data_IF_796234672482
#
_entry.id   IF_796234672482
#
_cell.length_a   1.000
_cell.length_b   1.000
_cell.length_c   1.000
_cell.angle_alpha   90.00
_cell.angle_beta   90.00
_cell.angle_gamma   90.00
#
_symmetry.space_group_name_H-M   'P 1'
#
loop_
_entity.id
_entity.type
_entity.pdbx_description
1 polymer ?
#
# COMPACT_ATOMS: atom_id res chain seq x y z
N UNK A 1 -6.94 12.26 -5.83
CA UNK A 1 -7.00 12.74 -4.22
C UNK A 1 -6.69 14.28 -3.71
N UNK A 2 -8.01 14.72 -4.03
CA UNK A 2 -8.04 16.39 -3.50
C UNK A 2 -8.77 16.69 -2.63
N UNK A 3 -8.88 15.58 -1.69
CA UNK A 3 -9.67 15.88 -0.65
C UNK A 3 -10.96 16.20 -0.11
N UNK A 4 -11.31 16.36 -1.45
CA UNK A 4 -13.00 17.40 -1.48
C UNK A 4 -14.22 15.73 -1.19
N UNK A 5 -13.93 14.56 -1.29
CA UNK A 5 -14.36 13.61 -0.76
C UNK A 5 -15.31 13.11 -1.44
N UNK A 6 -14.63 12.66 -3.03
CA UNK A 6 -15.32 12.52 -4.20
C UNK A 6 -15.25 11.20 -4.16
N UNK A 7 -15.93 9.84 -4.48
CA UNK A 7 -16.46 8.65 -4.77
C UNK A 7 -14.57 8.03 -5.38
N UNK A 8 -14.16 9.35 -6.38
CA UNK A 8 -12.89 8.27 -7.11
C UNK A 8 -11.91 8.68 -6.52
N UNK A 9 -11.99 9.40 -5.24
CA UNK A 9 -10.75 9.69 -4.16
C UNK A 9 -10.40 8.00 -3.52
N UNK A 10 -11.89 7.57 -3.05
CA UNK A 10 -12.04 6.37 -2.46
C UNK A 10 -11.96 5.34 -3.18
N UNK A 11 -11.81 5.09 -4.30
CA UNK A 11 -11.83 3.50 -4.79
C UNK A 11 -10.68 2.85 -4.77
N UNK A 12 -9.30 4.14 -4.65
CA UNK A 12 -8.18 3.28 -5.01
C UNK A 12 -7.58 2.76 -3.29
N UNK A 13 -8.26 3.50 -2.54
CA UNK A 13 -8.17 3.21 -0.97
C UNK A 13 -8.98 1.34 -0.72
N UNK A 14 -10.15 1.54 -1.22
CA UNK A 14 -11.63 0.44 -1.17
C UNK A 14 -10.58 -0.90 -1.90
N UNK A 15 -10.07 -0.65 -3.02
CA UNK A 15 -9.54 -1.55 -3.75
C UNK A 15 -8.26 -2.73 -2.95
N UNK A 16 -7.44 -1.59 -2.13
CA UNK A 16 -6.02 -1.62 -1.05
C UNK A 16 -6.76 -2.99 -0.46
N UNK A 17 -7.67 -2.56 0.34
CA UNK A 17 -8.67 -2.88 1.62
C UNK A 17 -9.13 -3.87 1.28
N UNK A 18 -9.82 -4.60 0.04
CA UNK A 18 -10.59 -5.69 -0.45
C UNK A 18 -9.44 -6.68 -0.45
N UNK A 19 -8.46 -5.94 -1.53
CA UNK A 19 -7.00 -7.41 -1.49
C UNK A 19 -6.62 -7.37 -0.44
N UNK A 20 -6.28 -6.53 0.40
CA UNK A 20 -5.50 -6.55 2.40
C UNK A 20 -6.43 -8.11 2.86
N UNK A 21 -8.03 -7.57 3.17
CA UNK A 21 -9.02 -8.95 3.32
C UNK A 21 -9.00 -10.37 2.84
N UNK A 22 -8.71 -9.98 1.46
CA UNK A 22 -9.06 -11.57 1.15
C UNK A 22 -7.88 -12.23 1.08
N UNK A 23 -6.95 -11.32 0.47
CA UNK A 23 -5.27 -12.15 0.16
C UNK A 23 -4.49 -12.67 1.89
N UNK A 24 -4.80 -11.80 2.29
CA UNK A 24 -4.15 -12.21 3.95
C UNK A 24 -4.90 -12.47 5.18
N UNK A 25 -6.26 -11.62 5.51
CA UNK A 25 -6.47 -11.81 6.83
C UNK A 25 -7.83 -12.69 6.74
N UNK A 26 -8.29 -12.89 5.48
CA UNK A 26 -9.18 -14.13 5.35
C UNK A 26 -8.94 -15.28 5.77
N UNK A 27 -7.55 -15.67 5.10
CA UNK A 27 -7.04 -17.09 4.61
C UNK A 27 -6.33 -17.58 5.95
N UNK A 28 -6.06 -16.69 7.07
CA UNK A 28 -5.13 -17.73 8.32
C UNK A 28 -5.94 -16.68 9.52
N UNK A 29 -5.80 -17.78 10.52
CA UNK A 29 -5.86 -17.80 11.75
C UNK A 29 -5.33 -17.26 12.33
N UNK A 30 -5.19 -15.69 12.68
CA UNK A 30 -4.91 -15.03 13.77
C UNK A 30 -5.28 -15.08 15.09
N UNK A 31 -4.46 -15.47 15.59
CA UNK A 31 -5.29 -15.86 17.35
C UNK A 31 -4.60 -14.26 18.19
N UNK A 32 -3.82 -13.59 17.60
CA UNK A 32 -3.35 -12.54 18.40
C UNK A 32 -3.32 -11.39 17.42
N UNK A 33 -3.03 -9.96 18.39
CA UNK A 33 -2.60 -9.10 17.55
C UNK A 33 -1.38 -8.90 16.83
N UNK A 34 -0.36 -9.81 17.52
CA UNK A 34 0.77 -9.55 17.53
C UNK A 34 1.07 -9.89 15.94
N UNK A 35 0.57 -11.69 15.80
CA UNK A 35 0.72 -11.99 14.76
C UNK A 35 -0.03 -11.06 13.43
N UNK A 36 -1.68 -10.13 13.82
CA UNK A 36 -1.60 -9.79 12.88
C UNK A 36 -1.02 -8.55 12.08
N UNK A 37 -0.44 -7.91 13.50
CA UNK A 37 0.56 -6.73 12.86
C UNK A 37 1.63 -7.69 11.86
N UNK A 38 2.38 -8.42 12.46
CA UNK A 38 2.94 -9.18 11.53
C UNK A 38 2.90 -9.13 10.32
N UNK A 39 1.58 -10.46 10.09
CA UNK A 39 0.61 -10.54 8.61
C UNK A 39 0.75 -9.12 8.10
N UNK A 40 0.02 -8.15 8.19
CA UNK A 40 -0.17 -7.01 7.92
C UNK A 40 1.31 -6.22 7.43
N UNK A 41 2.18 -6.09 8.19
CA UNK A 41 3.43 -5.81 7.89
C UNK A 41 4.23 -6.44 6.88
N UNK A 42 4.03 -7.64 6.67
CA UNK A 42 4.62 -8.22 5.38
C UNK A 42 3.86 -8.19 3.97
N UNK A 43 2.54 -7.68 4.42
CA UNK A 43 1.77 -7.76 3.13
C UNK A 43 1.68 -6.81 2.73
N UNK A 44 1.76 -5.25 3.43
CA UNK A 44 2.06 -4.05 2.91
C UNK A 44 3.53 -4.18 2.33
N UNK A 45 4.42 -4.61 2.30
CA UNK A 45 6.08 -5.08 2.13
C UNK A 45 5.78 -5.39 0.92
N UNK A 46 4.99 -6.81 0.40
CA UNK A 46 4.47 -7.36 -0.57
C UNK A 46 3.93 -6.72 -1.76
N UNK A 47 3.01 -5.99 -0.85
CA UNK A 47 1.96 -5.18 -2.11
C UNK A 47 2.86 -3.39 -2.62
N UNK A 48 3.80 -3.43 -1.69
CA UNK A 48 4.56 -1.83 -2.25
C UNK A 48 5.81 -2.76 -3.04
N UNK A 49 6.65 -3.51 -2.43
CA UNK A 49 7.39 -3.38 -3.39
C UNK A 49 7.81 -4.82 -4.26
N UNK A 50 6.57 -5.91 -4.25
CA UNK A 50 7.04 -7.03 -5.03
C UNK A 50 5.88 -6.99 -5.46
N UNK A 51 4.11 -6.38 -5.81
CA UNK A 51 3.37 -7.03 -6.77
C UNK A 51 2.99 -6.25 -7.91
N UNK A 52 3.14 -6.58 -9.23
CA UNK A 52 3.20 -6.22 -10.16
C UNK A 52 1.44 -5.83 -10.08
N UNK A 53 1.66 -4.51 -10.82
CA UNK A 53 0.29 -4.08 -11.47
C UNK A 53 0.14 -3.36 -12.52
N UNK A 54 -1.38 -3.92 -13.12
CA UNK A 54 -1.60 -3.63 -14.52
C UNK A 54 -1.64 -1.87 -14.74
N UNK A 55 -2.30 -1.40 -14.00
CA UNK A 55 -2.43 -0.21 -13.79
C UNK A 55 -0.95 0.82 -13.86
N UNK A 56 -0.12 0.26 -13.25
CA UNK A 56 1.59 0.49 -14.09
C UNK A 56 2.16 -0.29 -14.76
N UNK A 57 1.46 -0.68 -15.96
CA UNK A 57 2.58 -1.35 -17.06
C UNK A 57 3.66 -2.58 -16.55
N UNK A 58 2.86 -2.72 -15.19
CA UNK A 58 3.31 -4.46 -14.42
C UNK A 58 4.58 -3.53 -13.53
N UNK A 59 4.52 -2.72 -13.19
CA UNK A 59 5.44 -2.01 -12.01
C UNK A 59 5.05 -2.19 -10.95
N UNK A 60 5.86 -1.93 -9.75
CA UNK A 60 5.70 -1.78 -8.12
C UNK A 60 4.85 -0.86 -8.05
N UNK A 61 3.80 -0.40 -6.97
CA UNK A 61 3.52 0.92 -6.40
C UNK A 61 4.53 1.39 -5.88
N UNK A 62 5.89 0.99 -5.44
CA UNK A 62 6.96 2.03 -4.57
C UNK A 62 7.52 2.29 -5.78
N UNK A 63 7.90 1.79 -7.08
CA UNK A 63 8.36 1.80 -7.67
C UNK A 63 7.80 3.95 -8.72
N UNK A 64 6.62 3.20 -8.92
CA UNK A 64 5.53 4.88 -9.30
C UNK A 64 5.76 5.87 -7.89
N UNK A 65 5.98 5.30 -6.82
CA UNK A 65 5.82 6.25 -5.82
C UNK A 65 7.01 7.04 -5.76
N UNK A 66 8.35 6.36 -6.01
CA UNK A 66 9.89 6.82 -5.81
C UNK A 66 9.95 7.96 -7.33
N UNK A 67 9.40 7.47 -8.46
CA UNK A 67 9.78 8.54 -9.36
C UNK A 67 8.33 9.74 -9.59
N UNK A 68 7.19 9.81 -8.93
CA UNK A 68 6.64 10.49 -8.89
C UNK A 68 6.75 11.82 -7.89
N UNK A 69 6.32 13.01 -8.36
CA UNK A 69 6.96 14.22 -8.05
C UNK A 69 6.83 14.28 -6.54
N UNK A 70 7.78 14.79 -5.62
CA UNK A 70 7.28 15.05 -4.15
C UNK A 70 6.15 15.97 -3.74
N UNK A 71 5.72 15.35 -3.16
CA UNK A 71 4.35 16.42 -2.55
C UNK A 71 4.74 17.60 -1.44
N UNK A 72 4.57 18.40 -2.37
CA UNK A 72 5.09 19.65 -1.15
C UNK A 72 4.52 20.23 0.03
N UNK A 73 5.19 20.31 0.90
CA UNK A 73 5.14 20.04 2.17
C UNK A 73 4.37 19.07 3.16
N UNK A 74 4.82 17.92 2.60
CA UNK A 74 5.41 16.66 3.58
C UNK A 74 6.34 16.36 3.81
N UNK A 75 6.75 16.22 5.09
CA UNK A 75 7.50 15.84 6.05
C UNK A 75 8.34 14.63 5.22
N UNK A 76 9.87 15.00 5.36
CA UNK A 76 11.17 13.41 5.48
C UNK A 76 10.92 12.51 5.97
N UNK A 77 10.30 11.94 6.94
CA UNK A 77 9.62 11.25 7.92
C UNK A 77 9.00 10.22 6.94
N UNK A 78 7.97 10.79 5.99
CA UNK A 78 7.40 10.13 5.47
C UNK A 78 7.94 9.27 4.07
N UNK A 79 8.86 9.51 3.34
CA UNK A 79 9.98 9.05 2.21
C UNK A 79 10.54 7.39 2.65
N UNK A 80 10.75 6.52 2.20
CA UNK A 80 11.23 5.58 2.39
C UNK A 80 12.62 6.07 1.90
N UNK A 81 13.65 6.47 2.70
CA UNK A 81 15.29 6.29 1.89
C UNK A 81 15.41 4.92 1.48
N UNK A 82 16.28 5.16 0.39
CA UNK A 82 16.32 3.61 -0.56
C UNK A 82 17.13 2.93 0.72
N UNK A 83 16.41 2.10 0.66
CA UNK A 83 16.95 0.70 1.26
C UNK A 83 18.11 0.04 -0.34
N UNK A 84 19.42 0.17 0.11
CA UNK A 84 20.54 -0.57 -0.52
C UNK A 84 20.96 -1.59 -0.08
#
# INVERSE_FOLDING_TARGET
MDGRGRWMDNVMIERLWRSLKYECVYLRELETGSELRQALAWWIDFYNNRRPHKAFDGRKPMEIYQEGPKPEGVPPLAWPHKAA
#
